data_IF_859815605583
#
_entry.id   IF_859815605583
#
_cell.length_a   1.000
_cell.length_b   1.000
_cell.length_c   1.000
_cell.angle_alpha   90.00
_cell.angle_beta   90.00
_cell.angle_gamma   90.00
#
_symmetry.space_group_name_H-M   'P 1'
#
loop_
_entity.id
_entity.type
_entity.pdbx_description
1 polymer ?
#
# COMPACT_ATOMS: atom_id res chain seq x y z
N UNK A 1 -13.18 -3.14 34.64
CA UNK A 1 -12.28 -2.81 32.83
C UNK A 1 -12.57 -2.26 32.09
N UNK A 2 -11.61 -1.29 31.29
CA UNK A 2 -11.84 -0.39 30.46
C UNK A 2 -11.94 -1.23 29.82
N UNK A 3 -12.75 -1.38 27.97
CA UNK A 3 -12.79 -1.57 26.92
C UNK A 3 -11.82 -0.70 25.97
N UNK A 4 -10.78 -1.83 25.69
CA UNK A 4 -10.43 -1.12 25.00
C UNK A 4 -10.82 -1.03 22.64
N UNK A 5 -11.07 0.08 23.20
CA UNK A 5 -11.35 0.70 21.47
C UNK A 5 -10.45 0.39 20.60
N UNK A 6 -10.62 -0.22 19.42
CA UNK A 6 -9.93 0.03 18.24
C UNK A 6 -9.44 1.30 17.87
N UNK A 7 -7.78 1.75 17.85
CA UNK A 7 -6.95 3.20 17.90
C UNK A 7 -7.88 3.26 15.92
N UNK A 8 -8.26 4.18 15.49
CA UNK A 8 -8.26 5.00 14.14
C UNK A 8 -8.54 6.33 14.16
N UNK A 9 -8.14 6.63 13.10
CA UNK A 9 -8.73 8.38 13.05
C UNK A 9 -9.42 8.38 11.78
N UNK A 10 -10.42 9.38 11.67
CA UNK A 10 -10.97 9.62 10.88
C UNK A 10 -10.17 10.92 9.92
N UNK A 11 -9.76 9.93 8.09
CA UNK A 11 -9.55 11.23 7.41
C UNK A 11 -10.85 11.16 6.66
N UNK A 12 -10.85 12.89 6.34
CA UNK A 12 -12.60 12.77 5.67
C UNK A 12 -13.94 12.06 5.71
N UNK A 13 -14.20 11.39 6.79
CA UNK A 13 -15.20 10.90 7.77
C UNK A 13 -15.01 9.21 7.30
N UNK A 14 -13.68 9.04 7.08
CA UNK A 14 -13.60 7.07 6.60
C UNK A 14 -12.74 6.97 7.79
N UNK A 15 -12.91 6.02 8.93
CA UNK A 15 -11.78 5.24 9.41
C UNK A 15 -10.93 4.47 8.97
N UNK A 16 -9.56 5.31 9.15
CA UNK A 16 -8.16 4.96 8.38
C UNK A 16 -7.12 4.38 9.82
N UNK A 17 -6.16 3.79 9.37
CA UNK A 17 -5.24 3.26 10.72
C UNK A 17 -4.13 4.86 10.95
N UNK A 18 -3.95 4.56 12.40
CA UNK A 18 -3.13 5.66 12.48
C UNK A 18 -1.85 5.82 12.11
N UNK A 19 -1.02 5.48 11.46
CA UNK A 19 -0.31 5.11 10.49
C UNK A 19 -0.40 6.18 9.13
N UNK A 20 -1.72 6.33 8.53
CA UNK A 20 -1.32 7.30 8.13
C UNK A 20 -1.54 8.87 7.71
N UNK A 21 -0.70 9.71 7.54
CA UNK A 21 -0.18 11.13 7.71
C UNK A 21 -1.83 11.44 6.68
N UNK A 22 -2.36 12.12 7.10
CA UNK A 22 -4.15 12.89 6.54
C UNK A 22 -3.56 13.49 5.07
N UNK A 23 -2.31 14.39 5.34
CA UNK A 23 -2.17 15.52 4.38
C UNK A 23 -1.23 15.21 2.96
N UNK A 24 -0.55 13.59 3.47
CA UNK A 24 0.36 12.58 2.24
C UNK A 24 -0.61 12.19 2.01
N UNK A 25 -2.23 11.10 2.29
CA UNK A 25 -3.05 10.66 1.78
C UNK A 25 -4.12 11.46 0.72
N UNK A 26 -3.97 13.04 1.48
CA UNK A 26 -5.07 13.86 0.49
C UNK A 26 -4.31 13.70 -0.52
N UNK A 27 -3.06 14.78 -0.77
CA UNK A 27 -2.21 14.94 -1.87
C UNK A 27 -1.79 13.78 -2.67
N UNK A 28 -1.88 12.34 -2.34
CA UNK A 28 -1.61 11.11 -3.03
C UNK A 28 -2.57 10.89 -3.91
N UNK A 29 -4.27 11.05 -3.25
CA UNK A 29 -5.39 11.26 -4.01
C UNK A 29 -5.73 11.46 -5.32
N UNK A 30 -4.28 12.43 -5.74
CA UNK A 30 -4.44 13.21 -7.10
C UNK A 30 -3.35 12.61 -7.65
N UNK A 31 -2.78 11.62 -7.44
CA UNK A 31 -2.13 10.63 -8.44
C UNK A 31 -2.56 9.83 -9.36
N UNK A 32 -2.05 10.20 -10.73
CA UNK A 32 -2.15 9.39 -11.96
C UNK A 32 -1.59 8.74 -12.79
N UNK A 33 -1.90 7.09 -12.74
CA UNK A 33 -1.23 6.47 -13.35
C UNK A 33 -0.77 6.71 -14.66
N UNK A 34 0.55 6.81 -14.91
CA UNK A 34 1.02 6.60 -16.24
C UNK A 34 0.96 5.06 -17.65
N UNK A 35 1.21 5.49 -18.62
CA UNK A 35 1.01 3.91 -19.31
C UNK A 35 2.30 3.24 -18.55
N UNK A 36 1.77 1.64 -18.47
CA UNK A 36 3.07 0.82 -18.07
C UNK A 36 2.99 0.58 -16.50
N UNK A 37 2.10 1.66 -15.68
CA UNK A 37 1.81 1.51 -14.35
C UNK A 37 1.13 -0.10 -14.27
N UNK A 38 1.39 -0.88 -12.80
CA UNK A 38 0.60 -1.75 -12.24
C UNK A 38 0.67 -1.06 -10.97
N UNK A 39 -1.16 -1.14 -10.92
CA UNK A 39 -1.77 -0.66 -9.85
C UNK A 39 -2.43 -2.25 -9.52
N UNK A 40 -2.44 -2.05 -8.08
CA UNK A 40 -2.87 -3.28 -7.15
C UNK A 40 -4.02 -2.38 -5.75
N UNK A 41 -5.03 -2.49 -5.88
CA UNK A 41 -6.17 -2.42 -4.94
C UNK A 41 -6.70 -3.82 -4.55
N UNK A 42 -6.56 -3.65 -3.19
CA UNK A 42 -7.04 -4.61 -2.32
C UNK A 42 -7.60 -4.28 -0.63
N UNK A 43 -8.49 -4.44 -0.31
CA UNK A 43 -8.92 -4.42 1.27
C UNK A 43 -7.98 -5.31 1.63
N UNK A 44 -7.76 -4.54 2.78
CA UNK A 44 -6.55 -5.32 3.83
C UNK A 44 -7.19 -6.59 4.26
N UNK A 45 -5.69 -7.44 4.34
CA UNK A 45 -5.53 -8.87 4.58
C UNK A 45 -6.72 -9.66 3.45
N UNK A 46 -6.71 -9.74 2.31
CA UNK A 46 -7.27 -10.12 1.10
C UNK A 46 -6.14 -10.88 0.20
N UNK A 47 -5.14 -11.14 1.02
CA UNK A 47 -4.05 -11.73 0.23
C UNK A 47 -2.97 -10.33 -0.55
N UNK A 48 -2.59 -8.72 0.13
CA UNK A 48 -2.46 -8.23 -0.68
C UNK A 48 -0.42 -8.48 -1.05
N UNK A 49 0.34 -9.22 0.09
CA UNK A 49 1.43 -9.45 -0.38
C UNK A 49 1.61 -10.60 -1.04
N UNK A 50 0.44 -11.76 -1.39
CA UNK A 50 0.41 -13.10 -2.04
C UNK A 50 0.92 -12.55 -4.01
N UNK A 51 -0.67 -11.62 -4.08
CA UNK A 51 -0.77 -11.09 -5.62
C UNK A 51 0.30 -9.96 -5.39
N UNK A 52 0.90 -9.14 -4.62
CA UNK A 52 2.41 -8.29 -5.06
C UNK A 52 3.07 -9.41 -5.41
N UNK A 53 3.52 -10.69 -4.55
CA UNK A 53 4.48 -11.09 -5.07
C UNK A 53 4.81 -11.90 -6.36
N UNK A 54 3.38 -12.42 -7.05
CA UNK A 54 3.17 -12.99 -7.81
C UNK A 54 3.14 -11.97 -8.77
N UNK A 55 2.69 -10.84 -8.87
CA UNK A 55 2.91 -9.76 -9.56
C UNK A 55 4.03 -9.72 -10.00
N UNK A 56 4.74 -8.79 -9.25
CA UNK A 56 6.86 -9.26 -8.94
C UNK A 56 7.41 -10.43 -9.90
N UNK A 57 6.93 -11.72 -9.69
CA UNK A 57 7.40 -12.52 -10.36
C UNK A 57 7.29 -12.05 -12.27
N UNK A 58 6.03 -12.05 -12.27
CA UNK A 58 5.63 -11.80 -13.89
C UNK A 58 6.82 -10.46 -13.95
N UNK A 59 6.83 -9.42 -13.89
CA UNK A 59 7.56 -8.56 -14.03
C UNK A 59 8.60 -8.70 -13.68
N UNK A 60 9.80 -9.60 -13.38
CA UNK A 60 11.05 -10.13 -13.29
C UNK A 60 11.50 -11.44 -14.06
N UNK A 61 10.06 -11.82 -14.95
CA UNK A 61 10.54 -13.20 -15.86
C UNK A 61 10.67 -14.26 -15.55
N UNK A 62 9.99 -14.57 -13.94
CA UNK A 62 10.16 -16.01 -13.10
C UNK A 62 11.52 -15.87 -12.00
N UNK A 63 12.09 -14.88 -11.80
CA UNK A 63 13.42 -15.02 -11.55
C UNK A 63 12.83 -14.62 -9.92
N UNK A 64 13.24 -15.06 -8.36
CA UNK A 64 12.78 -15.55 -7.11
C UNK A 64 13.16 -13.82 -6.90
N UNK A 65 12.33 -13.33 -5.82
CA UNK A 65 13.00 -12.48 -4.65
C UNK A 65 13.77 -12.73 -3.55
N UNK A 66 14.49 -12.03 -3.77
CA UNK A 66 15.68 -12.61 -2.63
C UNK A 66 15.69 -12.31 -1.16
N UNK A 67 15.00 -11.35 -0.90
CA UNK A 67 14.97 -11.27 0.15
C UNK A 67 13.86 -9.71 0.68
N UNK A 68 12.90 -10.01 2.02
CA UNK A 68 11.88 -9.11 2.02
C UNK A 68 11.85 -7.72 1.74
N UNK A 69 13.91 -7.26 1.83
CA UNK A 69 13.94 -5.36 1.77
C UNK A 69 13.84 -5.77 -0.20
N UNK A 70 13.97 -6.17 -0.58
CA UNK A 70 13.81 -6.01 -2.41
C UNK A 70 12.33 -6.75 -2.26
N UNK A 71 11.35 -7.48 -1.75
CA UNK A 71 9.83 -7.72 -1.54
C UNK A 71 9.28 -6.09 -1.89
N UNK A 72 10.31 -5.42 -1.02
CA UNK A 72 9.26 -3.34 -0.13
C UNK A 72 9.53 -2.69 -1.44
N UNK A 73 11.22 -2.95 -1.67
CA UNK A 73 11.71 -1.78 -2.84
C UNK A 73 10.66 -1.64 -3.97
N UNK A 74 10.54 -2.99 -4.36
CA UNK A 74 10.10 -2.94 -6.02
C UNK A 74 8.37 -2.49 -5.61
N UNK A 75 7.69 -1.89 -5.00
CA UNK A 75 6.54 -1.53 -4.65
C UNK A 75 6.55 -0.27 -3.88
N UNK A 76 5.33 0.68 -4.37
CA UNK A 76 4.74 1.55 -3.72
C UNK A 76 3.67 1.42 -3.18
N UNK A 77 3.55 1.83 -1.95
CA UNK A 77 2.16 2.21 -1.27
C UNK A 77 1.29 3.42 -1.12
N UNK A 78 0.57 3.98 -1.98
CA UNK A 78 0.65 5.30 -2.52
C UNK A 78 -0.45 5.98 -0.68
N UNK A 79 -0.92 4.88 -0.31
CA UNK A 79 -1.73 5.58 1.02
C UNK A 79 -0.71 6.09 1.99
N UNK A 80 0.53 5.48 1.85
CA UNK A 80 1.48 5.85 3.41
C UNK A 80 3.13 6.41 2.55
N UNK A 81 3.62 6.24 1.30
CA UNK A 81 4.35 7.11 1.03
C UNK A 81 4.31 8.10 0.06
N UNK A 82 5.32 9.32 0.54
CA UNK A 82 5.06 10.61 0.18
C UNK A 82 6.01 10.21 -1.03
N UNK A 83 5.09 10.67 -2.30
CA UNK A 83 5.53 10.80 -3.68
C UNK A 83 6.41 12.48 -3.31
N UNK A 84 7.28 11.91 -4.63
CA UNK A 84 8.16 12.95 -5.16
C UNK A 84 8.15 13.56 -6.52
#
# INVERSE_FOLDING_TARGET
MKCKVPKYQAIDGVPRCLGIEPEIFRENIKFKAGKGDVMQSTFPKSGTHWIQYVTQLILKKGHPIASHKEFTTNSCFLEYTKLN
#
